data_IF_913598649486
#
_entry.id   IF_913598649486
#
_cell.length_a   1.000
_cell.length_b   1.000
_cell.length_c   1.000
_cell.angle_alpha   90.00
_cell.angle_beta   90.00
_cell.angle_gamma   90.00
#
_symmetry.space_group_name_H-M   'P 1'
#
loop_
_entity.id
_entity.type
_entity.pdbx_description
1 polymer ?
#
# COMPACT_ATOMS: atom_id res chain seq x y z
N UNK A 1 -0.78 7.59 8.50
CA UNK A 1 -1.06 6.08 8.61
C UNK A 1 -0.13 5.27 9.53
N UNK A 2 -0.16 4.20 10.35
CA UNK A 2 0.83 4.10 10.98
C UNK A 2 1.78 3.28 10.23
N UNK A 3 3.00 3.34 10.92
CA UNK A 3 2.96 4.38 12.17
C UNK A 3 3.24 5.47 12.49
N UNK A 4 2.51 5.86 13.19
CA UNK A 4 2.49 7.64 13.19
C UNK A 4 3.65 7.52 14.56
N UNK A 5 4.27 8.94 14.50
CA UNK A 5 5.50 9.17 15.09
C UNK A 5 5.91 8.55 16.54
N UNK A 6 6.34 7.39 16.75
CA UNK A 6 7.09 7.48 17.93
C UNK A 6 5.67 6.53 19.53
N UNK A 7 4.44 5.99 18.94
CA UNK A 7 4.04 5.25 19.13
C UNK A 7 4.49 3.51 19.05
N UNK A 8 3.80 2.62 19.95
CA UNK A 8 3.40 1.82 19.69
C UNK A 8 2.43 1.11 18.67
N UNK A 9 2.14 0.21 18.30
CA UNK A 9 1.54 -0.29 17.30
C UNK A 9 0.02 -0.33 18.28
N UNK A 10 -1.26 0.36 17.63
CA UNK A 10 -2.29 0.31 18.19
C UNK A 10 -2.59 -1.01 18.45
N UNK A 11 -3.09 -1.87 19.73
CA UNK A 11 -3.14 -2.75 20.28
C UNK A 11 -5.09 -3.08 19.54
N UNK A 12 -5.19 -2.09 18.96
CA UNK A 12 -6.78 -2.27 18.15
C UNK A 12 -6.62 -2.27 16.62
N UNK A 13 -5.35 -2.02 16.00
CA UNK A 13 -5.47 -2.02 15.01
C UNK A 13 -4.80 -3.03 14.31
N UNK A 14 -5.42 -4.00 13.31
CA UNK A 14 -4.92 -5.22 12.06
C UNK A 14 -4.35 -4.22 10.83
N UNK A 15 -2.87 -4.22 10.80
CA UNK A 15 -2.18 -3.10 9.76
C UNK A 15 -1.71 -4.33 8.54
N UNK A 16 -2.67 -4.47 7.52
CA UNK A 16 -2.16 -5.17 5.72
C UNK A 16 -1.27 -4.06 5.19
N UNK A 17 -0.55 -4.35 4.89
CA UNK A 17 0.77 -3.49 4.10
C UNK A 17 1.84 -3.90 3.46
N UNK A 18 2.71 -3.02 2.45
CA UNK A 18 3.47 -4.23 1.68
C UNK A 18 3.03 -4.92 0.64
N UNK A 19 1.60 -4.90 0.20
CA UNK A 19 1.14 -5.94 -0.62
C UNK A 19 -0.11 -4.80 -1.77
N UNK A 20 0.10 -5.21 -2.85
CA UNK A 20 -0.69 -4.86 -3.69
C UNK A 20 -2.07 -5.04 -3.88
N UNK A 21 -3.24 -4.71 -4.68
CA UNK A 21 -4.46 -5.88 -4.03
C UNK A 21 -4.54 -6.63 -4.71
N UNK A 22 -3.92 -7.00 -6.12
CA UNK A 22 -3.95 -8.06 -6.89
C UNK A 22 -2.95 -8.82 -6.98
N UNK A 23 -1.99 -8.56 -5.86
CA UNK A 23 -0.77 -10.00 -4.77
C UNK A 23 -2.16 -10.30 -4.22
N UNK A 24 -2.59 -9.30 -3.33
CA UNK A 24 -3.77 -9.73 -1.81
C UNK A 24 -4.65 -10.81 -2.15
N UNK A 25 -5.00 -10.65 -3.67
CA UNK A 25 -5.99 -11.47 -3.44
C UNK A 25 -5.65 -13.28 -4.80
N UNK A 26 -4.45 -12.70 -4.97
CA UNK A 26 -3.64 -13.89 -5.72
C UNK A 26 -3.37 -15.72 -4.66
N UNK A 27 -3.03 -16.84 -5.29
CA UNK A 27 -2.74 -17.72 -4.29
C UNK A 27 -1.56 -17.95 -3.95
N UNK A 28 -0.81 -18.36 -2.85
CA UNK A 28 0.24 -18.34 -2.49
C UNK A 28 1.49 -18.67 -3.40
N UNK A 29 2.21 -18.27 -2.83
CA UNK A 29 3.69 -18.70 -4.22
C UNK A 29 4.31 -20.20 -3.67
N UNK A 30 4.09 -21.08 -4.35
CA UNK A 30 4.37 -22.52 -3.70
C UNK A 30 5.84 -22.78 -4.14
N UNK A 31 6.42 -23.25 -2.81
CA UNK A 31 7.82 -23.50 -3.01
C UNK A 31 8.91 -23.09 -2.34
N UNK A 32 8.66 -21.45 -1.78
CA UNK A 32 9.15 -20.49 -1.01
C UNK A 32 9.69 -21.22 0.12
N UNK A 33 10.82 -20.71 0.06
CA UNK A 33 11.56 -21.66 1.59
C UNK A 33 11.74 -20.39 2.27
N UNK A 34 11.00 -20.26 3.04
CA UNK A 34 10.76 -18.94 4.38
C UNK A 34 12.19 -19.14 5.58
N UNK A 35 13.09 -18.21 4.94
CA UNK A 35 14.17 -18.05 6.10
C UNK A 35 14.19 -16.70 7.37
N UNK A 36 14.78 -16.39 8.18
CA UNK A 36 14.57 -15.71 9.19
C UNK A 36 15.27 -13.82 8.49
N UNK A 37 14.71 -12.87 9.10
CA UNK A 37 15.11 -11.58 8.49
C UNK A 37 16.52 -11.45 8.14
N UNK A 38 17.06 -10.98 6.95
CA UNK A 38 18.37 -10.20 6.96
C UNK A 38 18.57 -9.08 7.88
N UNK A 39 19.85 -9.39 8.53
CA UNK A 39 19.96 -7.74 8.98
C UNK A 39 19.44 -6.24 8.87
N UNK A 40 19.76 -6.13 7.60
CA UNK A 40 19.31 -4.54 7.26
C UNK A 40 17.80 -4.20 7.23
N UNK A 41 16.93 -5.84 7.18
CA UNK A 41 15.21 -6.04 7.15
C UNK A 41 14.86 -6.21 8.61
N UNK A 42 14.09 -4.82 9.07
CA UNK A 42 13.37 -4.73 10.38
C UNK A 42 12.23 -5.99 10.19
N UNK A 43 11.41 -6.53 11.53
CA UNK A 43 10.85 -7.25 11.78
C UNK A 43 9.50 -7.34 10.93
N UNK A 44 8.54 -5.89 11.02
CA UNK A 44 7.57 -5.58 10.48
C UNK A 44 7.72 -5.63 8.95
N UNK A 45 8.53 -4.88 7.92
CA UNK A 45 8.43 -5.00 6.38
C UNK A 45 8.70 -6.62 6.55
N UNK A 46 9.35 -7.22 6.75
CA UNK A 46 9.98 -8.67 6.56
C UNK A 46 8.16 -9.37 6.84
N UNK A 47 7.69 -9.24 7.74
CA UNK A 47 6.43 -9.81 7.79
C UNK A 47 5.12 -9.78 7.00
N UNK A 48 4.80 -8.20 6.64
CA UNK A 48 4.20 -7.75 5.61
C UNK A 48 4.97 -8.73 4.24
N UNK A 49 5.96 -8.33 4.28
CA UNK A 49 6.59 -9.33 3.09
C UNK A 49 6.49 -10.54 3.01
N UNK A 50 6.54 -11.36 4.25
CA UNK A 50 6.45 -12.95 3.88
C UNK A 50 4.04 -13.00 4.00
N UNK A 51 3.55 -12.14 4.70
CA UNK A 51 2.15 -12.22 4.37
C UNK A 51 1.81 -12.32 3.19
N UNK A 52 2.03 -11.36 2.19
CA UNK A 52 2.03 -11.29 0.64
C UNK A 52 2.61 -12.38 0.02
N UNK A 53 3.41 -12.72 0.33
CA UNK A 53 4.22 -14.44 -0.36
C UNK A 53 3.10 -15.47 -0.14
N UNK A 54 2.79 -15.56 1.30
CA UNK A 54 2.17 -16.58 1.76
C UNK A 54 0.65 -16.48 1.55
N UNK A 55 -0.14 -15.05 1.21
CA UNK A 55 -1.18 -14.83 1.08
C UNK A 55 -2.35 -14.95 2.45
N UNK A 56 -1.35 -14.54 3.95
CA UNK A 56 -2.26 -14.60 4.85
C UNK A 56 -3.41 -13.71 5.60
N UNK A 57 -2.95 -12.37 4.54
CA UNK A 57 -3.82 -11.21 5.19
C UNK A 57 -5.33 -11.36 5.01
N UNK A 58 -5.77 -12.17 4.30
CA UNK A 58 -7.83 -12.24 4.29
C UNK A 58 -7.76 -12.68 5.09
N UNK A 59 -7.29 -14.43 5.46
CA UNK A 59 -7.68 -14.38 6.17
C UNK A 59 -7.38 -13.80 8.06
N UNK A 60 -6.27 -13.16 7.99
CA UNK A 60 -6.11 -11.96 9.38
C UNK A 60 -7.21 -11.06 9.55
N UNK A 61 -7.56 -10.81 8.28
CA UNK A 61 -8.55 -9.81 8.39
C UNK A 61 -10.18 -10.04 8.72
N UNK A 62 -10.13 -11.54 8.15
CA UNK A 62 -11.87 -12.47 8.66
C UNK A 62 -11.53 -12.86 10.21
N UNK A 63 -10.06 -12.75 10.29
CA UNK A 63 -10.38 -13.35 12.19
C UNK A 63 -10.08 -12.53 12.89
N UNK A 64 -9.94 -11.04 12.54
CA UNK A 64 -10.08 -9.69 13.37
C UNK A 64 -11.46 -9.06 13.62
N UNK A 65 -12.01 -9.16 12.62
CA UNK A 65 -13.68 -8.91 12.56
C UNK A 65 -13.90 -7.49 12.69
N UNK A 66 -12.79 -6.82 11.82
CA UNK A 66 -13.25 -5.10 11.95
C UNK A 66 -14.05 -4.75 12.32
N UNK A 67 -14.45 -3.36 12.51
CA UNK A 67 -15.62 -2.79 12.61
C UNK A 67 -15.39 -1.38 11.42
N UNK A 68 -14.34 -1.24 10.97
CA UNK A 68 -13.56 -0.48 9.93
C UNK A 68 -13.01 -1.07 9.53
N UNK A 69 -13.47 -0.82 7.75
CA UNK A 69 -12.14 -1.25 7.01
C UNK A 69 -11.56 -0.01 6.15
N UNK A 70 -10.62 0.30 6.30
CA UNK A 70 -9.55 1.55 5.71
C UNK A 70 -8.86 1.02 4.26
N UNK A 71 -9.25 1.24 3.48
CA UNK A 71 -8.34 1.02 2.04
C UNK A 71 -7.70 2.54 2.09
N UNK A 72 -6.34 2.46 1.42
CA UNK A 72 -5.18 2.35 0.91
C UNK A 72 -4.25 2.43 0.19
N UNK A 73 -4.62 2.97 -1.02
CA UNK A 73 -3.75 2.70 -2.89
C UNK A 73 -2.98 2.85 -2.78
N UNK A 74 -1.71 3.64 -1.44
CA UNK A 74 -0.56 3.84 -2.02
C UNK A 74 0.07 3.03 -2.07
N UNK A 75 0.40 1.81 -1.81
CA UNK A 75 1.29 0.67 -1.96
C UNK A 75 1.06 0.05 -3.26
N UNK A 76 0.12 0.40 -4.33
CA UNK A 76 -0.20 0.18 -5.46
C UNK A 76 1.25 0.98 -6.62
N UNK A 77 1.88 1.61 -5.57
CA UNK A 77 3.65 2.19 -6.12
C UNK A 77 3.89 0.74 -6.83
N UNK A 78 4.27 -0.06 -5.67
CA UNK A 78 5.44 -1.20 -6.06
C UNK A 78 4.55 -2.53 -6.99
N UNK A 79 5.37 -2.44 -7.72
CA UNK A 79 5.15 -3.67 -8.51
C UNK A 79 4.98 -4.94 -9.21
N UNK A 80 4.70 -5.60 -9.61
CA UNK A 80 3.84 -6.71 -9.79
C UNK A 80 4.52 -7.72 -10.12
N UNK A 81 5.31 -8.67 -9.41
CA UNK A 81 5.69 -10.46 -9.91
C UNK A 81 4.99 -10.91 -10.56
N UNK A 82 4.65 -11.46 -11.62
CA UNK A 82 3.62 -12.65 -12.21
C UNK A 82 5.19 -13.77 -12.44
N UNK A 83 4.42 -14.93 -11.50
CA UNK A 83 5.56 -15.41 -11.04
C UNK A 83 5.04 -17.40 -10.84
N UNK A 84 5.03 -18.31 -11.12
CA UNK A 84 4.57 -19.71 -10.76
C UNK A 84 2.87 -19.73 -10.50
N UNK A 85 2.05 -18.74 -11.96
CA UNK A 85 0.98 -18.88 -12.08
C UNK A 85 0.20 -17.78 -10.83
N UNK A 86 1.02 -17.31 -9.95
CA UNK A 86 0.59 -16.45 -9.20
C UNK A 86 0.68 -14.74 -8.99
N UNK A 87 0.61 -13.83 -8.28
CA UNK A 87 1.06 -12.71 -8.15
C UNK A 87 1.61 -12.07 -7.05
N UNK A 88 2.40 -11.77 -7.31
CA UNK A 88 3.13 -11.52 -5.92
C UNK A 88 3.81 -10.10 -6.20
N UNK A 89 3.49 -8.81 -4.93
CA UNK A 89 4.34 -7.42 -4.57
C UNK A 89 6.09 -7.62 -4.54
N UNK A 90 6.29 -6.89 -5.64
CA UNK A 90 7.52 -6.31 -5.93
C UNK A 90 8.06 -5.57 -4.97
N UNK A 91 8.52 -5.67 -3.71
CA UNK A 91 8.75 -4.58 -2.94
C UNK A 91 10.02 -4.73 -2.42
N UNK A 92 10.99 -3.69 -1.73
CA UNK A 92 12.26 -3.13 -1.18
C UNK A 92 12.65 -4.68 -0.44
N UNK A 93 11.51 -5.06 0.26
CA UNK A 93 11.86 -5.96 1.02
C UNK A 93 12.44 -7.45 0.69
N UNK A 94 11.67 -7.59 -0.52
CA UNK A 94 11.92 -8.59 -1.51
C UNK A 94 13.09 -8.81 -2.60
N UNK A 95 13.56 -7.98 -2.65
CA UNK A 95 14.62 -7.51 -2.83
C UNK A 95 16.44 -7.80 -2.32
N UNK A 96 16.01 -7.28 -0.91
CA UNK A 96 16.77 -7.59 0.08
C UNK A 96 16.81 -9.23 0.38
N UNK A 97 15.61 -9.89 0.76
CA UNK A 97 15.49 -10.55 1.30
C UNK A 97 16.62 -12.19 0.65
N UNK A 98 16.43 -11.73 -0.27
CA UNK A 98 17.51 -13.21 -0.73
C UNK A 98 16.53 -13.91 -1.80
N UNK A 99 15.41 -13.82 -1.78
CA UNK A 99 14.30 -14.78 -2.00
C UNK A 99 14.18 -14.86 -3.58
N UNK A 100 14.41 -13.84 -4.00
CA UNK A 100 13.92 -13.77 -5.36
C UNK A 100 15.36 -14.87 -6.32
N UNK A 101 16.25 -15.03 -5.35
CA UNK A 101 18.11 -15.92 -6.04
C UNK A 101 16.95 -17.53 -5.72
N UNK A 102 15.65 -17.80 -5.15
CA UNK A 102 15.16 -19.40 -4.64
C UNK A 102 14.31 -19.39 -6.40
N UNK A 103 14.60 -21.11 -6.76
CA UNK A 103 13.88 -21.77 -7.70
C UNK A 103 12.51 -20.88 -8.21
N UNK A 104 11.64 -20.81 -6.76
CA UNK A 104 10.61 -20.77 -6.80
C UNK A 104 10.35 -19.47 -7.73
N UNK A 105 11.15 -17.99 -7.51
CA UNK A 105 11.07 -17.34 -8.43
C UNK A 105 11.59 -17.41 -10.21
N UNK A 106 11.88 -18.67 -10.41
CA UNK A 106 12.46 -19.06 -11.72
C UNK A 106 11.17 -18.34 -13.03
N UNK A 107 11.73 -17.70 -13.71
CA UNK A 107 10.49 -17.20 -14.87
C UNK A 107 10.02 -16.05 -14.44
N UNK A 108 10.07 -15.45 -12.80
CA UNK A 108 9.13 -14.33 -12.62
C UNK A 108 9.33 -13.15 -13.74
N UNK A 109 8.23 -12.53 -13.49
CA UNK A 109 8.46 -11.29 -14.80
C UNK A 109 7.07 -9.78 -14.31
N UNK A 110 8.28 -8.88 -14.64
CA UNK A 110 7.61 -7.97 -13.80
C UNK A 110 7.24 -7.08 -14.36
N UNK A 111 5.60 -6.61 -13.74
CA UNK A 111 4.26 -6.00 -14.09
C UNK A 111 4.72 -4.83 -13.86
N UNK A 112 5.68 -3.56 -14.87
CA UNK A 112 5.19 -2.13 -13.94
C UNK A 112 3.97 -1.17 -13.97
N UNK A 113 4.15 -0.73 -12.78
CA UNK A 113 2.90 0.46 -12.07
C UNK A 113 2.73 1.16 -13.14
N UNK A 114 1.51 1.74 -13.21
CA UNK A 114 0.76 3.33 -14.50
C UNK A 114 0.84 2.53 -15.69
N UNK A 115 0.43 0.77 -15.52
CA UNK A 115 0.67 0.50 -16.92
C UNK A 115 -0.97 0.12 -16.75
N UNK A 116 -1.49 -0.02 -18.36
CA UNK A 116 -2.95 -1.02 -18.66
C UNK A 116 -2.71 -1.75 -18.64
N UNK A 117 -1.54 -2.97 -18.21
CA UNK A 117 -1.82 -4.00 -17.81
C UNK A 117 -2.02 -4.09 -16.20
N UNK A 118 -1.30 -3.30 -15.32
CA UNK A 118 -1.61 -3.20 -14.04
C UNK A 118 -2.61 -2.53 -13.45
N UNK A 119 -3.49 -1.99 -14.57
CA UNK A 119 -4.91 -1.51 -14.31
C UNK A 119 -5.41 -2.83 -14.47
N UNK A 120 -5.92 -3.13 -15.65
CA UNK A 120 -6.48 -4.56 -15.69
C UNK A 120 -6.67 -5.51 -14.49
N UNK A 121 -5.02 -5.88 -14.35
CA UNK A 121 -4.84 -6.62 -12.92
C UNK A 121 -5.72 -6.01 -11.56
N UNK A 122 -5.25 -4.91 -11.14
CA UNK A 122 -6.37 -3.99 -10.00
C UNK A 122 -7.52 -3.68 -9.97
N UNK A 123 -8.62 -3.85 -11.51
CA UNK A 123 -9.32 -3.62 -11.64
C UNK A 123 -10.22 -5.26 -11.60
N UNK A 124 -9.32 -6.41 -12.02
CA UNK A 124 -10.17 -7.66 -11.90
C UNK A 124 -9.98 -7.50 -9.95
N UNK A 125 -9.04 -7.61 -9.38
CA UNK A 125 -8.97 -7.72 -7.82
C UNK A 125 -9.69 -7.18 -7.17
N UNK A 126 -10.34 -5.68 -7.89
CA UNK A 126 -11.36 -5.21 -6.68
C UNK A 126 -12.59 -5.28 -7.23
N UNK A 127 -13.15 -6.31 -7.89
CA UNK A 127 -14.28 -6.74 -8.14
C UNK A 127 -14.52 -8.09 -7.49
N UNK A 128 -13.22 -8.89 -7.09
CA UNK A 128 -13.18 -9.85 -5.91
C UNK A 128 -13.25 -9.32 -5.12
N UNK A 129 -12.78 -8.44 -4.45
CA UNK A 129 -12.58 -7.81 -2.72
C UNK A 129 -13.97 -7.38 -2.95
N UNK A 130 -14.03 -6.97 -3.63
CA UNK A 130 -15.95 -6.32 -3.54
C UNK A 130 -16.89 -7.60 -3.19
N UNK A 131 -16.85 -8.24 -4.06
CA UNK A 131 -17.41 -9.83 -3.85
C UNK A 131 -16.84 -10.57 -2.58
N UNK A 132 -16.22 -10.59 -1.87
CA UNK A 132 -15.46 -11.07 -0.48
C UNK A 132 -15.91 -10.04 0.24
N UNK A 133 -16.49 -8.57 0.18
CA UNK A 133 -16.91 -7.77 1.62
C UNK A 133 -18.31 -8.37 1.52
N UNK A 134 -18.76 -8.41 0.46
CA UNK A 134 -20.55 -8.71 0.04
C UNK A 134 -20.77 -10.29 0.45
N UNK A 135 -20.15 -10.77 0.72
CA UNK A 135 -20.37 -12.28 0.95
C UNK A 135 -20.14 -12.87 2.32
N UNK A 136 -19.35 -12.16 2.78
CA UNK A 136 -18.65 -12.27 4.58
C UNK A 136 -19.39 -10.79 5.26
N UNK A 137 -19.13 -11.46 6.64
CA UNK A 137 -19.15 -10.10 7.51
C UNK A 137 -18.22 -8.71 7.49
N UNK A 138 -17.91 -8.83 6.79
CA UNK A 138 -17.21 -7.55 6.61
C UNK A 138 -18.11 -6.55 5.72
N UNK A 139 -19.18 -7.15 5.07
CA UNK A 139 -20.38 -6.08 4.45
C UNK A 139 -20.64 -5.68 5.90
N UNK A 140 -20.68 -6.09 7.79
CA UNK A 140 -21.28 -5.32 7.95
C UNK A 140 -20.12 -4.06 8.83
N UNK A 141 -18.95 -3.88 8.20
CA UNK A 141 -17.61 -2.94 8.54
C UNK A 141 -18.12 -1.89 7.11
N UNK A 142 -17.89 -0.52 8.52
CA UNK A 142 -17.58 0.98 7.91
C UNK A 142 -16.72 1.08 6.86
N UNK A 143 -17.01 1.11 5.95
CA UNK A 143 -15.38 1.13 4.37
C UNK A 143 -15.32 2.33 4.22
N UNK A 144 -14.23 2.67 4.69
CA UNK A 144 -13.39 4.07 4.51
C UNK A 144 -12.24 4.12 3.17
N UNK A 145 -12.08 4.91 2.43
CA UNK A 145 -11.05 5.25 1.73
C UNK A 145 -10.46 6.39 1.23
N UNK A 146 -9.46 6.56 2.33
CA UNK A 146 -8.44 7.64 2.48
C UNK A 146 -7.77 7.40 0.84
N UNK A 147 -8.14 9.12 0.39
CA UNK A 147 -7.86 9.74 -0.75
C UNK A 147 -6.42 10.03 -1.07
N UNK A 148 -5.34 9.28 -0.70
CA UNK A 148 -3.91 9.44 -0.72
C UNK A 148 -3.41 9.66 -2.19
N UNK A 149 -2.60 10.84 -2.42
CA UNK A 149 -2.34 11.28 -3.35
C UNK A 149 -0.56 11.43 -3.34
N UNK A 150 0.34 11.40 -4.16
CA UNK A 150 1.94 11.55 -4.17
C UNK A 150 1.93 12.93 -4.21
N UNK A 151 2.75 13.68 -3.37
CA UNK A 151 3.12 14.87 -2.99
C UNK A 151 3.70 15.20 -4.03
N UNK A 152 3.72 16.31 -4.90
CA UNK A 152 4.54 16.69 -6.04
C UNK A 152 5.41 18.25 -5.29
N UNK A 153 5.47 18.30 -3.91
CA UNK A 153 6.34 19.35 -3.40
C UNK A 153 6.56 18.59 -1.98
N UNK A 154 7.43 19.06 -1.24
CA UNK A 154 8.36 18.91 -0.20
C UNK A 154 8.47 20.09 0.60
N UNK A 155 9.00 20.17 2.03
CA UNK A 155 9.52 20.53 3.26
C UNK A 155 10.77 20.43 3.41
N UNK A 156 11.62 20.85 2.98
CA UNK A 156 13.38 20.63 2.81
C UNK A 156 13.79 21.26 4.43
N UNK A 157 14.91 21.06 4.71
CA UNK A 157 15.28 20.89 5.98
C UNK A 157 15.60 22.01 6.69
N UNK A 158 15.35 23.19 5.83
CA UNK A 158 15.46 24.65 6.36
C UNK A 158 13.91 25.41 6.44
N UNK A 159 13.49 24.45 6.24
CA UNK A 159 11.70 24.96 6.44
C UNK A 159 11.35 25.20 5.17
N UNK A 160 11.54 25.20 4.11
CA UNK A 160 11.34 26.12 2.84
C UNK A 160 10.33 24.83 2.10
N UNK A 161 9.19 25.36 1.62
CA UNK A 161 8.47 24.18 0.29
C UNK A 161 9.24 24.34 -0.82
N UNK A 162 9.78 23.46 -1.21
CA UNK A 162 10.25 23.03 -3.01
C UNK A 162 10.03 21.93 -3.60
N UNK A 163 9.43 22.24 -5.02
CA UNK A 163 9.15 21.11 -5.96
C UNK A 163 9.61 20.01 -5.63
N UNK A 164 9.23 18.60 -5.94
CA UNK A 164 9.68 17.50 -6.20
C UNK A 164 10.11 17.36 -7.48
N UNK A 165 11.34 16.39 -7.83
CA UNK A 165 11.67 16.20 -9.24
C UNK A 165 10.52 15.39 -9.62
N UNK A 166 10.09 15.38 -11.25
CA UNK A 166 8.92 15.18 -11.85
C UNK A 166 8.80 12.87 -11.78
N UNK A 167 10.50 13.28 -11.87
CA UNK A 167 10.20 11.20 -11.40
C UNK A 167 11.79 11.29 -10.23
N UNK A 168 10.87 10.29 -9.19
CA UNK A 168 11.33 9.94 -7.71
C UNK A 168 11.50 8.90 -7.78
N UNK A 169 12.68 8.59 -6.52
CA UNK A 169 12.46 6.87 -6.19
C UNK A 169 11.73 6.28 -5.22
N UNK A 170 11.27 5.12 -5.64
CA UNK A 170 10.15 4.61 -4.73
C UNK A 170 10.71 3.78 -3.63
N UNK A 171 11.96 3.03 -4.56
CA UNK A 171 13.04 2.19 -3.09
C UNK A 171 14.50 2.17 -3.98
N UNK A 172 14.89 2.09 -3.79
CA UNK A 172 16.76 1.38 -4.32
C UNK A 172 15.76 0.74 -5.63
N UNK A 173 16.62 1.76 -6.67
CA UNK A 173 16.75 1.15 -7.89
C UNK A 173 15.03 0.99 -9.36
N UNK A 174 14.37 1.77 -8.32
CA UNK A 174 13.47 1.50 -8.59
C UNK A 174 12.44 3.35 -8.87
N UNK A 175 12.13 3.75 -9.62
CA UNK A 175 11.86 4.95 -10.04
C UNK A 175 10.55 4.91 -10.35
N UNK A 176 10.01 6.26 -10.10
CA UNK A 176 8.07 6.34 -10.63
C UNK A 176 7.99 7.78 -11.23
N UNK A 177 7.07 7.98 -12.34
CA UNK A 177 6.99 9.56 -12.07
C UNK A 177 5.34 9.86 -11.29
N UNK A 178 5.69 10.77 -10.78
CA UNK A 178 4.69 11.48 -9.59
C UNK A 178 3.23 11.38 -10.91
N UNK A 179 3.24 11.94 -11.63
CA UNK A 179 2.04 11.88 -12.84
C UNK A 179 1.21 10.79 -12.63
N UNK A 180 2.07 10.12 -13.22
CA UNK A 180 1.65 8.61 -13.73
C UNK A 180 0.93 7.69 -12.55
N UNK A 181 2.03 7.68 -11.49
CA UNK A 181 1.32 7.43 -10.09
C UNK A 181 -0.05 7.46 -9.46
N UNK A 182 -0.30 9.27 -9.57
CA UNK A 182 -1.27 9.87 -9.54
C UNK A 182 -2.66 9.49 -10.32
N UNK A 183 -2.43 10.06 -11.41
CA UNK A 183 -3.73 9.32 -12.49
C UNK A 183 -3.66 7.98 -12.04
N UNK A 184 -2.98 6.81 -11.88
CA UNK A 184 -3.04 5.58 -11.36
C UNK A 184 -4.37 5.48 -10.38
N UNK A 185 -3.52 6.14 -9.27
CA UNK A 185 -4.30 6.12 -7.54
C UNK A 185 -6.21 6.98 -8.51
N UNK A 186 -5.82 8.12 -8.93
CA UNK A 186 -7.03 9.05 -9.23
C UNK A 186 -8.03 7.58 -9.92
N UNK A 187 -7.53 6.78 -11.00
CA UNK A 187 -8.66 5.86 -11.59
C UNK A 187 -8.74 4.73 -10.38
N UNK A 188 -7.85 4.42 -9.58
CA UNK A 188 -8.22 3.08 -8.42
C UNK A 188 -9.44 3.54 -7.37
N UNK A 189 -9.31 5.08 -7.12
CA UNK A 189 -9.62 5.74 -6.25
C UNK A 189 -11.79 5.49 -6.92
N UNK A 190 -11.23 6.02 -7.94
CA UNK A 190 -12.58 6.46 -8.90
C UNK A 190 -13.72 5.35 -8.85
N UNK A 191 -12.67 3.74 -9.68
CA UNK A 191 -13.20 2.46 -9.16
C UNK A 191 -13.62 1.89 -8.21
N UNK A 192 -13.06 2.10 -6.97
CA UNK A 192 -13.62 1.85 -5.69
C UNK A 192 -14.84 2.81 -5.75
N UNK A 193 -15.00 3.58 -5.73
CA UNK A 193 -16.22 4.36 -5.32
C UNK A 193 -17.12 3.51 -6.69
N UNK A 194 -17.25 3.20 -7.70
CA UNK A 194 -18.11 3.04 -8.28
C UNK A 194 -18.40 1.24 -7.99
N UNK A 195 -17.53 0.86 -7.20
CA UNK A 195 -18.10 -0.61 -6.69
C UNK A 195 -18.76 -0.33 -5.41
N UNK A 196 -17.94 0.40 -4.58
CA UNK A 196 -18.56 0.14 -3.10
C UNK A 196 -19.56 1.76 -2.78
N UNK A 197 -20.18 2.47 -3.80
CA UNK A 197 -20.43 3.59 -3.40
C UNK A 197 -21.04 4.15 -1.86
N UNK A 198 -21.73 3.11 -1.31
CA UNK A 198 -21.59 3.55 0.61
C UNK A 198 -20.34 4.05 1.23
N UNK A 199 -19.10 3.25 0.72
CA UNK A 199 -17.87 4.03 1.39
C UNK A 199 -17.71 5.56 1.95
N UNK A 200 -17.08 5.43 3.45
CA UNK A 200 -16.82 6.95 3.40
C UNK A 200 -15.82 7.00 2.94
N UNK A 201 -15.44 8.22 2.60
CA UNK A 201 -14.11 9.05 2.38
C UNK A 201 -12.94 9.72 3.44
N UNK A 202 -12.20 10.13 3.44
CA UNK A 202 -11.54 10.73 4.04
C UNK A 202 -9.86 11.36 2.89
N UNK A 203 -10.08 12.60 2.80
CA UNK A 203 -9.28 12.92 1.47
C UNK A 203 -8.90 14.56 2.71
N UNK A 204 -7.38 14.36 3.13
CA UNK A 204 -6.34 15.35 2.80
C UNK A 204 -6.36 16.07 2.49
N UNK A 205 -7.05 17.81 2.75
CA UNK A 205 -6.26 18.85 1.73
C UNK A 205 -4.94 19.12 1.22
N UNK A 206 -5.37 19.26 -0.15
CA UNK A 206 -4.22 19.32 -1.23
C UNK A 206 -2.95 20.62 -0.23
N UNK A 207 -3.24 21.48 0.11
CA UNK A 207 -2.28 22.33 1.21
C UNK A 207 -1.31 21.72 1.74
N UNK A 208 -2.05 20.65 2.62
CA UNK A 208 -1.24 19.67 3.47
C UNK A 208 -0.60 18.21 3.01
N UNK A 209 -0.36 18.36 1.68
CA UNK A 209 0.10 16.99 1.18
C UNK A 209 1.23 17.49 0.58
N UNK A 210 2.24 17.58 1.25
CA UNK A 210 3.44 18.19 0.80
C UNK A 210 4.38 16.95 2.03
N UNK A 211 5.75 16.82 0.85
CA UNK A 211 6.53 15.27 1.76
C UNK A 211 7.48 16.06 2.28
N UNK A 212 7.41 15.06 3.55
CA UNK A 212 8.91 15.68 4.38
C UNK A 212 10.20 15.23 4.26
N UNK A 213 11.39 16.42 4.26
CA UNK A 213 12.64 16.03 4.21
C UNK A 213 13.21 15.37 5.27
N UNK A 214 12.57 15.51 6.52
CA UNK A 214 12.86 14.98 7.84
C UNK A 214 12.09 13.74 8.06
N UNK A 215 11.40 13.35 7.23
CA UNK A 215 10.74 12.40 7.73
C UNK A 215 11.55 11.14 8.16
N UNK A 216 11.12 10.17 8.95
CA UNK A 216 11.76 9.07 9.50
C UNK A 216 12.13 7.85 8.74
N UNK A 217 11.56 7.85 7.03
CA UNK A 217 11.69 6.68 6.37
C UNK A 217 12.22 7.95 5.00
N UNK A 218 13.46 8.89 5.26
CA UNK A 218 13.34 9.22 4.69
C UNK A 218 12.41 10.26 3.31
N UNK A 219 12.96 11.51 2.28
CA UNK A 219 12.38 12.06 1.25
C UNK A 219 11.53 11.29 0.66
N UNK A 220 10.38 11.01 0.37
CA UNK A 220 9.40 10.29 -0.41
C UNK A 220 8.03 11.53 -0.94
N UNK A 221 7.61 10.87 -1.99
CA UNK A 221 6.56 11.86 -2.22
C UNK A 221 4.84 11.22 -1.23
N UNK A 222 5.53 10.39 -0.95
CA UNK A 222 4.40 9.49 0.05
C UNK A 222 4.33 9.60 1.53
N UNK A 223 5.88 10.55 2.22
CA UNK A 223 6.33 10.68 2.99
C UNK A 223 5.55 12.26 3.93
N UNK A 224 4.34 12.16 4.28
CA UNK A 224 3.94 13.55 4.30
C UNK A 224 4.34 14.27 5.21
N UNK A 225 4.73 15.42 5.59
CA UNK A 225 4.33 16.15 6.83
C UNK A 225 3.43 15.90 7.93
N UNK A 226 3.99 15.96 9.09
CA UNK A 226 2.81 15.45 10.35
C UNK A 226 1.79 16.28 10.06
N UNK A 227 1.29 17.27 9.86
CA UNK A 227 0.02 18.22 9.77
C UNK A 227 -1.23 17.45 8.45
N UNK A 228 -0.42 16.43 7.78
CA UNK A 228 -1.54 15.82 6.73
C UNK A 228 -1.76 14.74 7.84
N UNK A 229 -1.21 13.72 8.52
CA UNK A 229 -1.22 12.62 9.99
C UNK A 229 -2.39 13.34 10.63
N UNK A 230 -2.34 14.27 11.10
CA UNK A 230 -3.06 14.96 12.34
C UNK A 230 -4.37 15.15 11.50
N UNK A 231 -4.34 15.63 10.14
CA UNK A 231 -5.63 15.65 9.68
C UNK A 231 -6.11 14.39 9.33
N UNK A 232 -5.44 13.61 8.59
CA UNK A 232 -6.29 12.23 8.16
C UNK A 232 -7.05 11.44 9.54
N UNK A 233 -6.12 11.49 10.53
CA UNK A 233 -6.38 10.91 11.90
C UNK A 233 -7.83 11.67 12.34
N UNK A 234 -7.78 12.82 12.26
CA UNK A 234 -9.43 14.13 12.48
C UNK A 234 -10.26 13.57 11.70
N UNK A 235 -9.91 13.41 10.54
CA UNK A 235 -11.20 13.03 9.79
C UNK A 235 -11.49 11.45 9.69
N UNK A 236 -10.84 10.44 10.03
CA UNK A 236 -11.47 9.14 10.99
C UNK A 236 -11.68 9.10 11.86
N UNK A 237 -11.29 9.69 12.95
CA UNK A 237 -11.82 10.15 14.31
C UNK A 237 -14.03 10.37 14.36
N UNK A 238 -13.40 11.32 13.54
CA UNK A 238 -15.08 11.78 12.78
C UNK A 238 -15.49 10.57 12.16
N UNK A 239 -15.34 9.82 12.09
CA UNK A 239 -15.92 8.57 11.38
C UNK A 239 -15.82 7.30 12.33
N UNK A 240 -15.73 7.59 13.66
CA UNK A 240 -15.64 6.35 14.69
C UNK A 240 -14.49 5.32 14.38
N UNK A 241 -13.33 5.82 14.16
CA UNK A 241 -12.29 4.98 14.07
C UNK A 241 -11.26 5.25 15.14
#
# INVERSE_FOLDING_TARGET
MWPIVGEAPPQELLYVCRTTLPSLLAAPLAGVELAPPVPELADFPYRSMVADLTKTALAALAAWRPTHLIFDFIDERLDILSVGGTLVTHSWELDVSGFLTQPAFAGARTIARATPASDLLWKQAMREMAGLIASTPLADATLILHEAQWATRHLDRDGQVRDLPEEVEIFTGKRGRIADHNAALAYYQSSFLGLLPAARRIAVPPELRIADAGHRWGLSPFHYVEAYYREAHAQLQALGV
#
